data_IF_338562169278
#
_entry.id   IF_338562169278
#
_cell.length_a   1.000
_cell.length_b   1.000
_cell.length_c   1.000
_cell.angle_alpha   90.00
_cell.angle_beta   90.00
_cell.angle_gamma   90.00
#
_symmetry.space_group_name_H-M   'P 1'
#
loop_
_entity.id
_entity.type
_entity.pdbx_description
1 polymer ?
#
# COMPACT_ATOMS: atom_id res chain seq x y z
N UNK A 1 7.07 0.34 -2.66
CA UNK A 1 6.95 1.63 -3.52
C UNK A 1 7.31 2.65 -3.07
N UNK A 2 8.53 3.38 -3.67
CA UNK A 2 8.91 4.27 -3.28
C UNK A 2 8.15 5.75 -4.49
N UNK A 3 7.43 6.65 -3.92
CA UNK A 3 7.62 8.12 -4.66
C UNK A 3 8.98 8.28 -5.55
N UNK A 4 8.60 9.12 -6.58
CA UNK A 4 9.30 10.24 -7.30
C UNK A 4 9.83 11.22 -5.95
N UNK A 5 11.10 11.40 -5.45
CA UNK A 5 11.57 12.05 -3.89
C UNK A 5 11.33 13.64 -3.90
N UNK A 6 10.20 14.04 -3.51
CA UNK A 6 10.04 15.60 -3.71
C UNK A 6 11.37 16.20 -2.85
N UNK A 7 11.61 17.40 -3.55
CA UNK A 7 13.04 18.34 -3.33
C UNK A 7 11.92 18.70 -1.42
N UNK A 8 12.85 18.55 -0.85
CA UNK A 8 12.42 19.26 0.47
C UNK A 8 13.01 20.75 0.03
N UNK A 9 11.47 21.43 -0.46
CA UNK A 9 11.38 22.98 -0.78
C UNK A 9 9.95 23.49 -1.28
N UNK A 10 9.60 22.58 -2.48
CA UNK A 10 8.08 22.75 -2.82
C UNK A 10 7.11 21.37 -2.95
N UNK A 11 6.52 21.65 -1.37
CA UNK A 11 5.25 20.42 -1.03
C UNK A 11 4.21 20.49 -1.95
N UNK A 12 3.76 22.30 -2.54
CA UNK A 12 2.33 22.61 -2.94
C UNK A 12 2.46 22.28 -4.61
N UNK A 13 3.71 21.61 -4.82
CA UNK A 13 3.63 21.61 -6.42
C UNK A 13 3.31 20.35 -7.07
N UNK A 14 2.71 19.32 -6.54
CA UNK A 14 2.33 18.02 -7.28
C UNK A 14 1.41 17.65 -6.97
N UNK A 15 0.50 18.48 -6.25
CA UNK A 15 -0.84 18.46 -6.02
C UNK A 15 -2.22 17.87 -7.01
N UNK A 16 -1.55 18.57 -8.62
CA UNK A 16 -2.01 17.91 -9.88
C UNK A 16 -2.05 16.89 -10.45
N UNK A 17 -1.29 15.66 -9.52
CA UNK A 17 -1.40 14.38 -10.21
C UNK A 17 -1.82 13.31 -9.49
N UNK A 18 -2.83 13.99 -8.19
CA UNK A 18 -3.84 13.23 -7.43
C UNK A 18 -4.74 13.99 -7.86
N UNK A 19 -5.77 13.30 -8.98
CA UNK A 19 -7.21 13.99 -9.42
C UNK A 19 -8.54 14.35 -8.13
N UNK A 20 -8.64 15.84 -8.44
CA UNK A 20 -9.45 16.28 -7.23
C UNK A 20 -10.74 16.81 -8.26
N UNK A 21 -11.88 16.09 -8.30
CA UNK A 21 -12.49 16.86 -8.84
C UNK A 21 -14.30 16.76 -7.68
N UNK A 22 -14.73 18.16 -7.81
CA UNK A 22 -15.81 18.51 -6.41
C UNK A 22 -16.98 18.11 -6.50
N UNK A 23 -17.77 18.39 -6.09
CA UNK A 23 -18.64 18.71 -4.56
C UNK A 23 -19.99 17.60 -5.06
N UNK A 24 -20.59 16.71 -4.11
CA UNK A 24 -21.62 15.95 -4.15
C UNK A 24 -23.03 16.56 -3.92
N UNK A 25 -24.12 16.18 -4.11
CA UNK A 25 -25.30 17.16 -3.91
C UNK A 25 -26.40 16.25 -2.48
N UNK A 26 -26.34 17.45 -1.61
CA UNK A 26 -27.15 17.23 -0.40
C UNK A 26 -28.35 16.80 -0.26
N UNK A 27 -28.95 16.06 -1.34
CA UNK A 27 -31.07 16.00 -0.91
C UNK A 27 -31.09 14.00 -1.16
N UNK A 28 -30.35 13.20 -1.04
CA UNK A 28 -30.86 11.96 -1.56
C UNK A 28 -31.19 11.24 -0.08
N UNK A 29 -32.38 11.01 0.26
CA UNK A 29 -33.07 10.01 0.65
C UNK A 29 -33.75 8.87 0.53
N UNK A 30 -33.61 7.96 1.19
CA UNK A 30 -34.66 6.60 0.76
C UNK A 30 -34.90 6.15 1.50
N UNK A 31 -35.92 5.27 2.21
CA UNK A 31 -36.42 5.08 3.04
C UNK A 31 -37.12 3.11 2.20
N UNK A 32 -36.82 2.28 3.21
CA UNK A 32 -37.07 0.58 3.10
C UNK A 32 -38.16 0.35 4.38
N UNK A 33 -39.28 -0.01 3.80
CA UNK A 33 -40.03 -1.11 4.79
C UNK A 33 -39.97 -2.84 4.45
N UNK A 34 -40.39 -3.59 5.32
CA UNK A 34 -40.95 -4.82 5.12
C UNK A 34 -42.02 -5.13 6.45
N UNK A 35 -42.61 -6.75 6.21
CA UNK A 35 -43.46 -7.30 7.08
C UNK A 35 -43.29 -8.86 7.34
N UNK A 36 -44.01 -9.34 8.27
CA UNK A 36 -44.20 -10.53 8.35
C UNK A 36 -45.61 -11.56 8.60
N UNK A 37 -45.55 -12.82 8.68
CA UNK A 37 -46.34 -13.60 9.12
C UNK A 37 -46.34 -14.79 9.83
N UNK A 38 -47.33 -15.33 10.75
CA UNK A 38 -47.71 -16.21 12.04
C UNK A 38 -47.70 -17.45 11.42
N UNK A 39 -47.62 -18.65 12.36
CA UNK A 39 -48.77 -19.86 12.61
C UNK A 39 -48.74 -20.20 13.97
N UNK A 40 -49.61 -21.02 14.18
CA UNK A 40 -50.15 -21.60 15.71
C UNK A 40 -49.40 -23.22 15.66
N UNK A 41 -49.66 -23.82 16.70
CA UNK A 41 -48.93 -25.24 17.40
C UNK A 41 -50.14 -26.21 17.60
N UNK A 42 -49.62 -27.65 18.04
CA UNK A 42 -50.28 -28.85 18.36
C UNK A 42 -49.92 -29.12 19.74
N UNK A 43 -50.49 -29.39 20.87
CA UNK A 43 -50.95 -29.97 22.14
C UNK A 43 -50.43 -31.83 21.96
N UNK A 44 -49.97 -32.27 22.77
CA UNK A 44 -50.30 -32.57 24.17
C UNK A 44 -49.21 -33.12 24.85
N UNK A 45 -49.48 -32.05 25.83
CA UNK A 45 -48.76 -32.52 27.75
C UNK A 45 -49.26 -31.61 28.46
N UNK A 46 -50.60 -32.22 28.38
CA UNK A 46 -51.44 -31.24 30.07
C UNK A 46 -52.36 -32.71 30.54
N UNK A 47 -52.03 -33.24 31.12
CA UNK A 47 -52.87 -34.82 31.85
C UNK A 47 -51.73 -35.32 32.93
N UNK A 48 -51.03 -34.34 33.90
CA UNK A 48 -50.34 -35.03 35.36
C UNK A 48 -50.32 -34.06 35.73
N UNK A 49 -51.47 -33.21 36.59
CA UNK A 49 -51.63 -32.35 37.57
C UNK A 49 -53.43 -32.06 37.54
N UNK A 50 -54.32 -32.59 37.18
CA UNK A 50 -55.62 -32.46 37.26
C UNK A 50 -56.14 -34.32 36.83
N UNK A 51 -56.36 -34.80 38.16
CA UNK A 51 -57.30 -36.27 37.75
C UNK A 51 -58.46 -35.64 36.93
N UNK A 52 -58.71 -37.08 36.61
CA UNK A 52 -59.94 -37.07 35.50
C UNK A 52 -61.14 -35.50 36.04
N UNK A 53 -61.47 -35.09 34.75
CA UNK A 53 -61.98 -33.89 34.65
C UNK A 53 -61.79 -32.87 33.84
N UNK A 54 -62.51 -33.02 32.65
CA UNK A 54 -62.11 -32.02 31.60
C UNK A 54 -62.42 -30.75 31.70
N UNK A 55 -61.33 -30.02 31.73
CA UNK A 55 -61.62 -28.47 31.53
C UNK A 55 -61.05 -27.45 30.42
N UNK A 56 -62.09 -26.64 29.73
CA UNK A 56 -61.43 -26.22 28.34
C UNK A 56 -60.75 -24.85 28.77
N UNK A 57 -60.20 -24.72 27.21
CA UNK A 57 -59.15 -23.88 27.02
C UNK A 57 -58.96 -22.19 27.53
N UNK A 58 -59.34 -22.07 29.20
CA UNK A 58 -58.83 -21.00 29.15
C UNK A 58 -57.81 -20.39 30.71
N UNK A 59 -56.98 -21.66 30.82
CA UNK A 59 -56.39 -21.42 32.22
C UNK A 59 -54.85 -22.05 31.79
N UNK A 60 -54.35 -21.64 30.63
CA UNK A 60 -52.70 -21.63 30.92
C UNK A 60 -51.76 -20.08 31.18
N UNK A 61 -52.41 -19.41 31.75
CA UNK A 61 -51.69 -18.06 32.05
C UNK A 61 -50.76 -18.03 33.57
N UNK A 62 -50.90 -19.20 34.02
CA UNK A 62 -50.27 -19.01 35.88
C UNK A 62 -49.01 -19.83 35.94
N UNK A 63 -49.03 -20.92 35.26
CA UNK A 63 -47.62 -21.63 35.71
C UNK A 63 -46.14 -21.16 35.27
N UNK A 64 -46.55 -20.11 34.46
CA UNK A 64 -45.09 -19.57 33.61
C UNK A 64 -44.54 -18.56 34.81
N UNK A 65 -45.17 -17.94 35.78
CA UNK A 65 -44.76 -17.26 36.46
C UNK A 65 -43.81 -17.77 38.46
N UNK A 66 -43.39 -18.93 38.42
CA UNK A 66 -43.02 -19.88 39.33
C UNK A 66 -41.29 -19.99 38.99
N UNK A 67 -41.18 -20.08 37.40
CA UNK A 67 -39.58 -20.36 36.80
C UNK A 67 -38.79 -19.38 37.18
N UNK A 68 -39.63 -18.07 36.58
CA UNK A 68 -38.96 -16.78 37.09
C UNK A 68 -38.08 -16.21 38.21
N UNK A 69 -38.88 -17.47 39.80
CA UNK A 69 -38.37 -17.04 40.68
C UNK A 69 -36.62 -17.92 41.12
N UNK A 70 -36.43 -18.87 40.40
CA UNK A 70 -36.02 -19.91 40.93
C UNK A 70 -33.85 -19.51 40.04
N UNK A 71 -34.05 -18.68 38.92
CA UNK A 71 -32.82 -18.56 38.27
C UNK A 71 -32.29 -17.72 38.72
N UNK A 72 -32.25 -16.77 40.15
CA UNK A 72 -31.98 -15.68 41.07
C UNK A 72 -30.86 -15.64 42.07
N UNK A 73 -31.09 -17.63 42.04
CA UNK A 73 -29.87 -17.81 43.36
C UNK A 73 -28.77 -17.97 43.20
N UNK A 74 -27.67 -18.31 41.95
CA UNK A 74 -26.91 -18.50 41.64
C UNK A 74 -26.16 -19.86 42.49
N UNK A 75 -26.31 -20.83 42.51
CA UNK A 75 -25.36 -21.83 42.64
C UNK A 75 -24.86 -22.88 41.81
N UNK A 76 -23.64 -23.44 41.84
CA UNK A 76 -22.28 -24.28 41.29
C UNK A 76 -22.70 -25.68 40.77
N UNK A 77 -21.95 -26.08 39.64
CA UNK A 77 -21.38 -27.38 39.34
C UNK A 77 -22.16 -28.91 38.91
N UNK A 78 -21.79 -29.51 37.98
CA UNK A 78 -20.53 -29.73 37.49
C UNK A 78 -20.86 -31.01 36.75
N UNK A 79 -20.10 -31.89 36.04
CA UNK A 79 -19.86 -31.98 34.66
C UNK A 79 -20.13 -33.65 34.07
N UNK A 80 -20.65 -33.70 32.59
CA UNK A 80 -20.04 -34.93 31.85
C UNK A 80 -21.42 -35.73 30.88
N UNK A 81 -22.30 -34.85 30.29
CA UNK A 81 -22.88 -35.16 28.97
C UNK A 81 -23.29 -34.13 27.76
N UNK A 82 -22.57 -34.66 26.76
CA UNK A 82 -22.35 -33.55 25.66
C UNK A 82 -24.01 -34.15 24.64
N UNK A 83 -24.76 -33.03 25.12
CA UNK A 83 -25.93 -33.56 23.65
C UNK A 83 -25.71 -31.87 23.07
N UNK A 84 -26.47 -32.56 21.54
CA UNK A 84 -25.71 -30.93 20.29
C UNK A 84 -27.59 -30.90 20.55
N UNK A 85 -28.28 -29.49 20.10
CA UNK A 85 -28.82 -28.43 19.84
C UNK A 85 -28.37 -27.30 18.59
N UNK A 86 -29.47 -27.09 17.95
CA UNK A 86 -29.64 -26.19 17.02
C UNK A 86 -31.17 -25.67 17.17
N UNK A 87 -31.28 -24.52 17.04
CA UNK A 87 -32.91 -23.60 16.11
C UNK A 87 -32.95 -22.63 16.96
N UNK A 88 -33.21 -21.44 16.33
CA UNK A 88 -33.47 -19.53 16.52
C UNK A 88 -34.63 -19.49 16.46
N UNK A 89 -35.39 -18.81 17.13
CA UNK A 89 -35.08 -17.22 17.34
C UNK A 89 -35.92 -16.22 18.33
N UNK A 90 -35.90 -15.16 18.64
CA UNK A 90 -36.11 -13.75 19.16
C UNK A 90 -37.64 -13.25 19.23
N UNK A 91 -37.89 -11.74 19.80
CA UNK A 91 -37.65 -11.01 20.80
C UNK A 91 -38.16 -10.18 21.98
N UNK A 92 -37.63 -9.75 22.74
CA UNK A 92 -38.42 -8.68 23.73
C UNK A 92 -37.73 -8.47 25.09
N UNK A 93 -36.43 -7.46 24.78
CA UNK A 93 -36.34 -6.52 25.94
C UNK A 93 -34.95 -6.65 26.93
N UNK A 94 -34.17 -5.86 26.48
CA UNK A 94 -32.76 -5.44 26.80
C UNK A 94 -32.01 -6.26 28.20
N UNK A 95 -31.11 -7.13 27.74
CA UNK A 95 -29.46 -7.55 28.53
C UNK A 95 -29.00 -8.36 27.00
N UNK A 96 -28.09 -7.11 26.19
CA UNK A 96 -27.31 -7.86 25.59
C UNK A 96 -26.30 -8.10 25.93
N UNK A 97 -26.07 -9.69 25.52
CA UNK A 97 -24.93 -10.09 25.00
C UNK A 97 -24.83 -10.24 23.83
N UNK A 98 -23.38 -9.64 23.58
CA UNK A 98 -22.73 -9.73 22.18
C UNK A 98 -22.91 -11.03 21.84
N UNK A 99 -23.20 -11.42 20.84
CA UNK A 99 -23.03 -12.90 20.43
C UNK A 99 -22.37 -12.46 19.29
N UNK A 100 -20.90 -12.44 19.78
CA UNK A 100 -19.38 -12.32 18.64
C UNK A 100 -19.85 -13.19 17.55
N UNK A 101 -20.26 -12.96 16.65
CA UNK A 101 -20.61 -13.52 15.06
C UNK A 101 -18.81 -12.73 14.84
N UNK A 102 -17.94 -14.46 14.48
CA UNK A 102 -16.71 -14.16 13.90
C UNK A 102 -17.19 -13.99 12.26
N UNK A 103 -17.82 -12.63 11.91
CA UNK A 103 -17.42 -12.26 10.65
C UNK A 103 -15.74 -11.75 10.21
N UNK A 104 -15.85 -13.38 9.82
CA UNK A 104 -13.91 -13.01 8.85
C UNK A 104 -14.07 -11.85 8.46
N UNK A 105 -13.46 -10.50 8.82
CA UNK A 105 -13.20 -9.38 7.88
C UNK A 105 -13.27 -9.84 6.80
N UNK A 106 -13.84 -8.88 5.66
CA UNK A 106 -13.65 -9.14 4.22
C UNK A 106 -12.64 -8.13 4.41
N UNK A 107 -11.24 -7.77 3.45
CA UNK A 107 -11.10 -6.67 3.26
C UNK A 107 -11.24 -5.61 2.28
N UNK A 108 -12.10 -5.13 2.90
CA UNK A 108 -12.23 -3.78 2.16
C UNK A 108 -11.01 -3.04 1.29
N UNK A 109 -11.01 -3.01 0.04
CA UNK A 109 -9.80 -2.54 -0.48
C UNK A 109 -10.27 -0.90 -0.72
N UNK A 110 -10.00 0.15 -1.03
CA UNK A 110 -10.32 1.38 -1.38
C UNK A 110 -9.30 1.80 -2.05
N UNK A 111 -9.85 2.11 -3.28
CA UNK A 111 -8.11 2.32 -4.51
C UNK A 111 -8.87 3.73 -5.24
N UNK A 112 -7.68 4.92 -5.10
CA UNK A 112 -8.54 5.72 -6.05
C UNK A 112 -9.82 7.17 -5.17
N UNK A 113 -9.64 6.58 -3.91
CA UNK A 113 -10.57 7.23 -3.48
C UNK A 113 -10.65 8.71 -1.86
N UNK A 114 -11.21 9.17 -2.07
CA UNK A 114 -10.91 10.44 -0.81
C UNK A 114 -11.96 10.22 0.18
N UNK A 115 -12.67 9.03 0.45
CA UNK A 115 -13.75 9.13 1.41
C UNK A 115 -12.54 8.77 3.01
N UNK A 116 -11.53 9.01 3.84
CA UNK A 116 -11.04 8.79 4.31
C UNK A 116 -10.43 10.45 4.93
N UNK A 117 -10.26 11.17 3.93
CA UNK A 117 -9.76 12.64 3.84
C UNK A 117 -10.67 13.27 5.15
N UNK A 118 -9.72 13.57 6.08
CA UNK A 118 -10.13 14.12 7.26
C UNK A 118 -10.87 13.42 8.18
N UNK A 119 -11.11 12.02 7.86
CA UNK A 119 -11.30 11.17 8.76
C UNK A 119 -11.13 10.66 10.35
N UNK A 120 -11.67 10.72 11.42
CA UNK A 120 -11.05 10.17 12.82
C UNK A 120 -11.26 9.30 12.90
N UNK A 121 -10.75 8.26 12.89
CA UNK A 121 -11.21 6.36 13.47
C UNK A 121 -10.36 6.48 14.92
N UNK A 122 -11.80 6.09 15.68
CA UNK A 122 -11.20 6.82 17.25
C UNK A 122 -11.64 4.80 17.89
N UNK A 123 -11.13 4.12 18.80
CA UNK A 123 -11.17 3.41 19.14
C UNK A 123 -11.52 1.82 18.27
N UNK A 124 -11.13 1.99 17.51
CA UNK A 124 -11.19 0.87 16.65
C UNK A 124 -9.47 0.15 16.04
N UNK A 125 -10.22 -1.27 15.99
CA UNK A 125 -8.82 -2.05 15.61
C UNK A 125 -8.19 -2.14 14.26
N UNK A 126 -7.03 -1.62 14.14
CA UNK A 126 -6.54 -1.46 12.83
C UNK A 126 -5.40 -2.17 12.63
N UNK A 127 -5.56 -3.44 13.43
CA UNK A 127 -4.43 -4.64 13.41
C UNK A 127 -4.27 -4.82 11.09
N UNK A 128 -3.19 -4.92 11.07
CA UNK A 128 -3.30 -5.84 9.43
C UNK A 128 -3.72 -4.47 8.69
N UNK A 129 -3.95 -3.31 9.13
CA UNK A 129 -4.22 -1.83 8.40
C UNK A 129 -3.05 -1.58 7.63
N UNK A 130 -3.29 -1.38 6.02
CA UNK A 130 -1.92 -1.19 5.48
C UNK A 130 -2.28 -0.51 4.67
N UNK A 131 -1.32 1.35 4.49
CA UNK A 131 -1.29 2.12 3.46
C UNK A 131 -0.97 2.04 2.89
N UNK A 132 -1.14 2.23 1.77
CA UNK A 132 0.02 1.83 0.26
C UNK A 132 0.30 2.75 -0.83
N UNK A 133 1.11 3.37 -1.15
CA UNK A 133 0.99 4.48 -2.30
C UNK A 133 -0.14 5.88 -1.85
N UNK A 134 -0.30 6.33 -1.08
CA UNK A 134 -1.35 7.49 -0.24
C UNK A 134 -0.71 8.46 -0.08
N UNK A 135 -1.10 9.47 -0.49
CA UNK A 135 -0.54 10.94 0.70
C UNK A 135 -1.05 10.44 1.74
N UNK A 136 0.06 11.15 2.65
CA UNK A 136 -0.59 10.63 3.94
C UNK A 136 -0.51 12.08 5.08
N UNK A 137 0.00 13.13 4.39
CA UNK A 137 0.11 14.48 5.25
C UNK A 137 -0.85 14.84 6.20
N UNK A 138 -0.25 14.85 7.23
CA UNK A 138 -0.98 15.60 8.52
C UNK A 138 -1.56 14.07 9.02
N UNK A 139 -1.19 12.88 8.77
CA UNK A 139 -1.50 11.66 9.20
C UNK A 139 -0.98 11.64 10.43
N UNK A 140 -2.28 10.98 11.62
CA UNK A 140 -1.70 11.25 13.08
C UNK A 140 -2.02 10.15 13.72
N UNK A 141 -1.15 9.53 14.45
CA UNK A 141 -1.55 7.93 15.43
C UNK A 141 -0.93 8.27 16.33
N UNK A 142 -2.12 8.51 17.38
CA UNK A 142 -1.90 8.91 18.92
C UNK A 142 -2.62 7.83 19.74
N UNK A 143 -1.92 8.00 20.90
CA UNK A 143 -2.17 6.95 21.68
C UNK A 143 -2.74 5.42 21.57
N UNK A 144 -2.51 5.30 20.62
CA UNK A 144 -2.22 3.97 20.34
C UNK A 144 -1.18 3.20 20.47
N UNK A 145 -1.68 1.45 21.00
CA UNK A 145 -1.02 0.30 21.56
C UNK A 145 -0.67 -0.37 19.97
N UNK A 146 0.54 -0.89 19.75
CA UNK A 146 1.24 -1.54 19.17
C UNK A 146 2.25 -2.56 19.06
N UNK A 147 2.93 -3.87 18.47
CA UNK A 147 4.04 -4.39 18.27
C UNK A 147 4.37 -3.84 17.47
N UNK A 148 4.69 -4.14 15.77
CA UNK A 148 4.97 -3.77 14.86
C UNK A 148 4.42 -3.09 13.91
N UNK A 149 5.13 -1.70 14.07
CA UNK A 149 4.80 -0.45 12.90
C UNK A 149 5.70 0.04 12.31
N UNK A 150 5.42 -0.25 10.99
CA UNK A 150 6.57 -0.21 10.04
C UNK A 150 5.95 1.76 9.43
N UNK A 151 7.38 2.11 8.72
CA UNK A 151 6.94 3.64 7.89
C UNK A 151 8.18 3.85 6.63
N UNK A 152 7.70 3.65 5.65
CA UNK A 152 8.74 3.57 4.65
C UNK A 152 7.96 4.73 3.40
N UNK A 153 8.58 5.81 2.52
CA UNK A 153 8.47 6.51 2.02
C UNK A 153 9.52 8.28 2.02
N UNK A 154 8.84 8.60 1.20
CA UNK A 154 9.77 9.86 1.27
C UNK A 154 8.14 10.64 2.76
N UNK A 155 9.03 11.16 3.32
CA UNK A 155 8.42 11.71 4.73
C UNK A 155 9.05 13.17 5.30
N UNK A 156 8.66 14.40 4.95
CA UNK A 156 9.61 15.94 5.50
C UNK A 156 9.71 15.54 6.88
N UNK A 157 8.64 14.74 7.56
CA UNK A 157 8.69 15.18 9.03
C UNK A 157 8.09 13.79 9.51
N UNK A 158 8.83 13.08 10.76
CA UNK A 158 8.48 12.04 11.36
C UNK A 158 9.06 12.11 12.71
N UNK A 159 7.37 12.14 13.12
CA UNK A 159 7.74 12.13 14.63
C UNK A 159 7.06 11.19 15.77
N UNK A 160 8.02 10.64 16.24
CA UNK A 160 7.48 9.68 17.30
C UNK A 160 7.67 9.94 18.76
N UNK A 161 6.34 9.76 19.46
CA UNK A 161 6.40 10.19 21.32
C UNK A 161 7.00 11.46 21.17
N UNK A 162 6.44 12.29 20.32
CA UNK A 162 6.69 14.01 20.48
C UNK A 162 8.63 13.87 20.07
N UNK A 163 9.25 13.38 19.84
CA UNK A 163 10.22 13.64 19.35
C UNK A 163 10.28 13.48 17.86
N UNK A 164 10.85 14.42 16.98
CA UNK A 164 11.45 14.66 15.89
C UNK A 164 12.34 13.82 15.22
N UNK A 165 12.22 12.54 14.42
CA UNK A 165 13.60 11.70 14.06
C UNK A 165 13.65 11.40 12.84
N UNK A 166 13.23 13.00 12.25
CA UNK A 166 13.42 12.80 10.74
C UNK A 166 15.13 12.59 10.48
N UNK A 167 15.88 13.51 11.08
CA UNK A 167 17.41 14.07 10.33
C UNK A 167 17.79 12.36 11.37
N UNK A 168 17.62 11.40 12.12
CA UNK A 168 18.28 10.59 12.73
C UNK A 168 18.41 9.88 11.63
N UNK A 169 16.70 9.25 10.94
CA UNK A 169 16.63 8.08 10.34
C UNK A 169 17.20 8.57 8.99
N UNK A 170 16.87 9.65 8.30
CA UNK A 170 17.79 9.73 7.24
C UNK A 170 19.49 9.90 7.67
N UNK A 171 19.75 10.10 8.26
CA UNK A 171 21.59 9.74 8.72
C UNK A 171 21.95 8.64 9.05
N UNK A 172 20.97 7.71 9.25
CA UNK A 172 20.81 6.23 9.62
C UNK A 172 21.49 5.87 7.96
N UNK A 173 19.90 6.21 7.17
CA UNK A 173 19.82 5.62 5.67
C UNK A 173 21.47 6.18 4.72
N UNK A 174 20.99 7.24 5.19
CA UNK A 174 22.73 7.80 4.04
C UNK A 174 23.95 6.89 4.57
N UNK A 175 24.22 6.61 5.83
CA UNK A 175 25.31 6.03 6.83
C UNK A 175 25.36 4.24 5.62
N UNK A 176 24.02 3.69 5.60
CA UNK A 176 23.61 2.76 5.18
C UNK A 176 23.44 2.48 3.63
N UNK A 177 23.54 3.76 3.15
CA UNK A 177 23.40 3.43 1.55
C UNK A 177 24.08 4.97 1.05
N UNK A 178 24.99 5.25 1.22
CA UNK A 178 25.93 6.05 0.84
C UNK A 178 26.08 6.78 -0.69
N UNK A 179 25.66 6.30 -1.39
CA UNK A 179 25.24 6.87 -2.68
C UNK A 179 23.75 7.95 -2.80
N UNK A 180 23.30 7.54 -2.00
CA UNK A 180 21.91 8.38 -1.93
C UNK A 180 22.15 9.55 -1.51
N UNK A 181 23.53 9.77 -0.87
CA UNK A 181 24.37 11.37 -0.34
C UNK A 181 24.49 11.89 -2.06
N UNK A 182 25.64 11.14 -2.66
CA UNK A 182 26.22 11.47 -4.22
C UNK A 182 24.88 11.79 -5.16
N UNK A 183 24.44 10.57 -5.35
CA UNK A 183 22.78 11.85 -6.07
C UNK A 183 22.10 12.97 -5.53
N UNK A 184 21.61 12.41 -4.36
CA UNK A 184 21.04 14.31 -3.87
C UNK A 184 21.78 15.39 -3.80
N UNK A 185 23.52 15.40 -3.64
CA UNK A 185 24.83 16.77 -3.52
C UNK A 185 25.20 16.86 -5.02
N UNK A 186 24.75 16.33 -5.83
CA UNK A 186 25.72 16.54 -6.51
C UNK A 186 25.24 17.69 -7.56
N UNK A 187 26.12 18.54 -7.82
CA UNK A 187 26.06 20.21 -8.46
C UNK A 187 26.94 20.41 -9.43
N UNK A 188 27.50 19.89 -9.52
CA UNK A 188 28.64 20.09 -10.99
C UNK A 188 29.18 18.77 -11.87
N UNK A 189 29.24 19.29 -13.00
CA UNK A 189 29.44 18.23 -13.79
C UNK A 189 30.39 16.98 -13.32
N UNK A 190 31.59 16.87 -12.61
CA UNK A 190 32.47 16.38 -12.05
C UNK A 190 32.17 15.28 -10.89
N UNK A 191 30.71 16.13 -9.69
CA UNK A 191 29.93 15.33 -9.47
C UNK A 191 28.72 13.94 -10.16
N UNK A 192 28.62 14.87 -10.85
CA UNK A 192 27.65 13.24 -11.35
C UNK A 192 27.88 12.49 -11.99
N UNK A 193 29.42 13.15 -12.50
CA UNK A 193 30.69 11.91 -12.95
C UNK A 193 30.47 10.97 -11.94
N UNK A 194 31.01 11.47 -10.50
CA UNK A 194 31.43 10.07 -9.05
C UNK A 194 30.15 9.89 -9.15
N UNK A 195 29.05 10.25 -9.05
CA UNK A 195 27.52 9.74 -8.65
C UNK A 195 27.11 8.71 -9.35
N UNK A 196 27.55 8.73 -10.87
CA UNK A 196 26.94 7.67 -11.99
C UNK A 196 28.18 7.03 -11.85
N UNK A 197 29.18 6.93 -11.21
CA UNK A 197 30.50 5.55 -11.44
C UNK A 197 29.89 5.01 -10.04
N UNK A 198 29.42 5.25 -9.32
CA UNK A 198 28.71 4.97 -7.83
C UNK A 198 28.01 4.04 -8.14
N UNK A 199 26.94 4.62 -8.81
CA UNK A 199 25.57 4.00 -9.08
C UNK A 199 25.89 2.85 -10.09
N UNK A 200 26.83 2.85 -11.23
CA UNK A 200 27.22 1.66 -12.40
C UNK A 200 27.76 0.94 -11.42
N UNK A 201 28.34 0.66 -10.43
CA UNK A 201 29.51 -0.02 -9.45
C UNK A 201 28.55 -0.24 -8.72
N UNK A 202 27.48 -0.04 -7.85
CA UNK A 202 26.62 -1.01 -6.88
C UNK A 202 25.74 -1.89 -7.74
N UNK A 203 24.99 -1.62 -9.11
CA UNK A 203 24.27 -1.92 -9.76
C UNK A 203 24.83 -3.37 -10.04
N UNK A 204 26.29 -3.14 -10.55
CA UNK A 204 26.72 -4.42 -11.13
C UNK A 204 26.92 -5.23 -10.09
N UNK A 205 27.38 -4.90 -8.78
CA UNK A 205 27.83 -5.86 -7.77
C UNK A 205 26.49 -6.42 -7.44
N UNK A 206 25.13 -5.38 -7.85
CA UNK A 206 23.63 -6.42 -6.96
C UNK A 206 23.21 -7.19 -8.25
N UNK A 207 23.32 -7.07 -9.60
CA UNK A 207 22.81 -7.33 -10.48
C UNK A 207 23.46 -9.39 -10.48
N UNK A 208 25.24 -9.25 -10.50
CA UNK A 208 26.04 -10.50 -9.89
C UNK A 208 25.43 -10.87 -8.59
N UNK A 209 25.01 -10.18 -7.76
CA UNK A 209 24.12 -11.04 -6.89
C UNK A 209 22.46 -11.83 -6.99
N UNK A 210 21.93 -10.77 -7.72
CA UNK A 210 20.20 -11.67 -8.07
C UNK A 210 21.24 -12.83 -8.91
N UNK A 211 21.75 -13.04 -9.92
CA UNK A 211 22.26 -13.64 -11.05
C UNK A 211 22.28 -14.89 -10.00
N UNK A 212 22.85 -15.26 -8.90
CA UNK A 212 23.20 -16.53 -8.10
C UNK A 212 21.37 -16.94 -7.50
N UNK A 213 20.43 -15.86 -7.80
CA UNK A 213 19.44 -17.03 -7.59
C UNK A 213 18.65 -17.56 -8.87
N UNK A 214 17.73 -18.34 -8.63
CA UNK A 214 16.41 -18.80 -9.58
C UNK A 214 15.99 -17.98 -10.06
N UNK A 215 15.41 -17.79 -11.28
CA UNK A 215 14.25 -16.94 -12.25
C UNK A 215 13.51 -17.00 -11.44
N UNK A 216 13.20 -17.60 -11.02
CA UNK A 216 11.38 -17.43 -10.47
C UNK A 216 11.62 -17.04 -9.03
N UNK A 217 12.70 -16.47 -8.59
CA UNK A 217 12.93 -15.89 -7.39
C UNK A 217 13.25 -14.01 -7.79
N UNK A 218 13.60 -14.03 -8.66
CA UNK A 218 13.59 -12.47 -9.20
C UNK A 218 11.95 -12.27 -9.75
N UNK A 219 11.35 -12.78 -9.62
CA UNK A 219 9.81 -12.62 -9.73
C UNK A 219 8.98 -12.72 -8.80
N UNK A 220 9.78 -13.47 -7.22
CA UNK A 220 9.03 -12.86 -6.17
C UNK A 220 8.61 -11.38 -5.24
N UNK A 221 7.57 -10.66 -5.40
CA UNK A 221 7.60 -9.84 -4.57
C UNK A 221 7.67 -10.17 -2.86
N UNK A 222 8.19 -9.36 -2.54
CA UNK A 222 8.47 -9.12 -0.82
C UNK A 222 7.59 -8.20 -0.30
N UNK A 223 6.82 -8.40 0.45
CA UNK A 223 5.45 -8.00 1.27
C UNK A 223 4.78 -7.06 0.23
N UNK A 224 4.46 -7.97 -1.26
CA UNK A 224 3.45 -7.19 -2.20
C UNK A 224 4.12 -6.07 -2.52
N UNK A 225 5.22 -5.42 -2.10
CA UNK A 225 6.16 -4.04 -3.09
C UNK A 225 7.00 -5.49 -4.64
N UNK A 226 7.58 -4.66 -5.23
CA UNK A 226 8.06 -4.40 -6.31
C UNK A 226 9.12 -5.86 -6.79
N UNK A 227 9.07 -7.10 -7.47
CA UNK A 227 9.64 -7.83 -7.59
C UNK A 227 11.46 -6.99 -7.74
N UNK A 228 12.54 -8.23 -8.00
CA UNK A 228 13.98 -7.48 -8.70
C UNK A 228 13.66 -7.23 -9.78
N UNK A 229 13.10 -8.30 -11.03
CA UNK A 229 12.37 -7.78 -11.84
C UNK A 229 11.76 -6.34 -12.35
N UNK A 230 10.87 -6.25 -11.55
CA UNK A 230 9.74 -4.79 -11.82
C UNK A 230 10.14 -3.56 -11.35
N UNK A 231 11.37 -3.69 -10.60
CA UNK A 231 12.37 -2.76 -10.44
C UNK A 231 13.29 -2.47 -11.32
N UNK A 232 13.64 -3.16 -12.40
CA UNK A 232 14.79 -3.35 -13.40
C UNK A 232 13.66 -2.71 -14.67
N UNK A 233 12.74 -3.15 -14.92
CA UNK A 233 11.77 -2.03 -15.21
C UNK A 233 11.52 -1.05 -15.27
N UNK A 234 11.30 -0.48 -14.08
CA UNK A 234 11.03 0.39 -13.47
C UNK A 234 11.80 1.48 -13.67
N UNK A 235 13.60 1.19 -13.66
CA UNK A 235 14.36 2.09 -14.14
C UNK A 235 14.26 2.41 -15.44
N UNK A 236 14.43 1.12 -15.88
CA UNK A 236 14.47 1.83 -17.33
C UNK A 236 13.65 2.77 -18.02
N UNK A 237 12.12 2.94 -17.50
CA UNK A 237 11.39 3.45 -17.56
C UNK A 237 11.62 5.13 -16.95
N UNK A 238 11.83 4.89 -16.10
CA UNK A 238 12.34 6.38 -15.34
C UNK A 238 13.87 7.44 -15.92
N UNK A 239 14.65 6.04 -16.44
CA UNK A 239 15.81 6.66 -17.45
C UNK A 239 15.10 7.11 -18.71
N UNK A 240 14.65 6.98 -19.70
CA UNK A 240 13.71 6.81 -20.71
C UNK A 240 13.14 8.11 -20.37
N UNK A 241 12.37 7.91 -19.39
CA UNK A 241 11.50 9.66 -19.08
C UNK A 241 12.15 10.82 -19.28
N UNK A 242 13.18 10.41 -17.84
CA UNK A 242 14.29 11.62 -17.64
C UNK A 242 15.30 12.17 -18.75
N UNK A 243 15.93 10.70 -19.42
CA UNK A 243 17.15 11.42 -19.97
C UNK A 243 16.64 11.24 -21.60
N UNK A 244 16.26 10.23 -21.73
CA UNK A 244 15.64 10.14 -23.33
C UNK A 244 15.21 11.05 -24.09
N UNK A 245 13.35 10.96 -23.08
CA UNK A 245 12.66 11.89 -23.65
C UNK A 245 12.96 13.31 -23.43
N UNK A 246 13.02 13.88 -22.01
CA UNK A 246 13.32 15.00 -21.23
C UNK A 246 14.55 15.85 -21.94
N UNK A 247 15.99 15.60 -21.86
CA UNK A 247 17.06 15.73 -21.90
C UNK A 247 17.68 15.39 -23.60
N UNK A 248 17.11 14.29 -23.85
CA UNK A 248 17.86 14.07 -25.36
C UNK A 248 16.84 14.21 -26.41
N UNK A 249 15.84 14.44 -26.22
CA UNK A 249 14.29 14.63 -26.69
C UNK A 249 14.45 13.86 -28.12
N UNK A 250 14.98 12.15 -27.46
CA UNK A 250 14.60 10.99 -28.67
C UNK A 250 12.75 10.97 -29.15
N UNK A 251 12.75 10.58 -30.61
CA UNK A 251 11.90 10.64 -31.34
C UNK A 251 10.90 9.48 -30.58
N UNK A 252 11.58 7.79 -29.64
CA UNK A 252 10.54 7.23 -29.45
C UNK A 252 11.76 6.81 -28.18
N UNK A 253 11.49 7.28 -27.00
CA UNK A 253 12.39 7.31 -25.58
C UNK A 253 11.81 5.68 -25.25
N UNK A 254 10.70 5.80 -25.19
CA UNK A 254 10.40 4.34 -24.09
C UNK A 254 10.26 3.26 -24.70
N UNK A 255 10.85 2.38 -23.83
CA UNK A 255 10.81 0.89 -24.15
C UNK A 255 9.60 0.30 -23.65
N UNK A 256 8.88 -0.73 -24.15
CA UNK A 256 8.02 -1.20 -24.28
C UNK A 256 7.95 -1.84 -22.94
N UNK A 257 9.14 -2.58 -22.26
CA UNK A 257 9.46 -3.62 -21.28
C UNK A 257 9.07 -2.20 -20.00
N UNK A 258 9.25 -1.08 -20.23
CA UNK A 258 9.19 -0.34 -19.30
C UNK A 258 8.31 0.26 -17.99
N UNK A 259 8.33 -0.27 -16.81
CA UNK A 259 7.38 -0.25 -15.95
C UNK A 259 6.65 1.37 -15.35
N UNK A 260 6.26 1.88 -15.07
CA UNK A 260 5.62 3.33 -14.83
C UNK A 260 5.38 2.82 -12.66
N UNK A 261 5.64 4.28 -12.53
CA UNK A 261 4.95 3.66 -11.10
C UNK A 261 3.53 4.00 -10.31
N UNK A 262 2.79 3.43 -9.75
CA UNK A 262 1.81 3.16 -9.74
C UNK A 262 1.05 4.47 -9.84
N UNK A 263 1.35 5.37 -9.89
CA UNK A 263 0.60 6.58 -10.10
C UNK A 263 -0.15 6.72 -11.17
N UNK A 264 0.82 5.94 -12.01
CA UNK A 264 0.31 6.39 -13.51
C UNK A 264 -0.70 5.91 -14.22
N UNK A 265 -1.83 6.62 -14.98
CA UNK A 265 -3.08 6.14 -15.65
C UNK A 265 -2.95 5.11 -16.67
N UNK A 266 -3.29 4.17 -16.92
CA UNK A 266 -3.60 3.21 -17.46
C UNK A 266 -3.53 3.96 -19.04
N UNK A 267 -4.14 4.92 -19.56
CA UNK A 267 -3.92 5.08 -21.07
C UNK A 267 -3.28 6.10 -20.51
N UNK A 268 -2.23 6.29 -20.05
CA UNK A 268 -1.18 7.13 -20.24
C UNK A 268 0.11 6.47 -20.64
N UNK A 269 -0.06 5.43 -19.55
CA UNK A 269 1.01 4.27 -19.91
C UNK A 269 0.61 3.49 -21.37
N UNK A 270 -0.34 3.30 -21.90
CA UNK A 270 -0.66 2.88 -23.47
C UNK A 270 0.32 4.16 -24.56
N UNK A 271 -0.22 5.64 -23.99
CA UNK A 271 -0.02 6.32 -25.06
C UNK A 271 1.75 6.49 -24.86
N UNK A 272 2.03 5.84 -24.38
CA UNK A 272 3.94 6.03 -24.25
C UNK A 272 4.30 4.67 -24.59
N UNK A 273 3.43 3.34 -24.85
CA UNK A 273 4.03 2.10 -25.22
C UNK A 273 3.92 1.10 -24.99
N UNK A 274 4.23 1.41 -23.44
CA UNK A 274 4.34 0.78 -22.33
C UNK A 274 3.50 -0.98 -22.28
N UNK A 275 4.14 -1.90 -21.82
CA UNK A 275 3.36 -3.35 -21.84
C UNK A 275 3.42 -3.75 -20.48
N UNK A 276 2.45 -3.22 -20.08
CA UNK A 276 2.34 -3.69 -18.22
C UNK A 276 2.54 -4.57 -17.61
N UNK A 277 1.87 -5.73 -17.79
CA UNK A 277 1.90 -7.30 -18.26
C UNK A 277 2.87 -7.50 -18.45
N UNK A 278 3.91 -7.16 -19.63
CA UNK A 278 4.90 -7.74 -19.57
C UNK A 278 5.35 -8.92 -18.27
N UNK A 279 6.41 -9.40 -18.76
CA UNK A 279 6.89 -10.66 -17.22
C UNK A 279 8.38 -11.54 -18.00
N UNK A 280 9.10 -10.15 -18.84
CA UNK A 280 10.48 -10.43 -19.22
C UNK A 280 11.23 -11.15 -18.07
N UNK A 281 12.28 -12.38 -18.64
CA UNK A 281 13.11 -12.38 -17.93
C UNK A 281 14.21 -11.03 -17.66
N UNK A 282 14.77 -11.64 -16.18
CA UNK A 282 16.01 -10.57 -15.92
C UNK A 282 16.45 -10.08 -17.26
N UNK A 283 17.40 -10.92 -17.98
CA UNK A 283 18.18 -10.79 -18.84
C UNK A 283 17.93 -9.81 -20.21
N UNK A 284 16.25 -10.06 -20.33
CA UNK A 284 15.33 -9.54 -20.76
C UNK A 284 15.71 -7.90 -20.66
N UNK A 285 15.14 -7.69 -19.54
CA UNK A 285 15.12 -6.47 -19.31
C UNK A 285 16.52 -5.55 -19.00
N UNK A 286 16.60 -6.25 -18.68
CA UNK A 286 18.41 -5.94 -18.73
C UNK A 286 19.20 -5.46 -19.80
N UNK A 287 18.73 -5.95 -21.27
CA UNK A 287 19.47 -5.42 -22.56
C UNK A 287 18.90 -4.41 -22.38
N UNK A 288 17.43 -4.12 -22.82
CA UNK A 288 17.45 -2.36 -22.67
C UNK A 288 17.67 -1.36 -21.83
N UNK A 289 17.53 -1.94 -20.48
CA UNK A 289 18.20 -1.34 -19.17
C UNK A 289 19.54 -0.89 -19.25
N UNK A 290 20.59 -1.68 -19.54
CA UNK A 290 22.16 -1.56 -19.74
C UNK A 290 22.01 -0.81 -20.88
N UNK A 291 21.81 -0.79 -22.05
CA UNK A 291 22.03 -0.02 -23.40
C UNK A 291 21.40 1.42 -23.16
N UNK A 292 20.50 1.64 -21.96
CA UNK A 292 19.58 2.82 -21.50
C UNK A 292 21.05 3.62 -20.32
N UNK A 293 21.69 2.24 -19.87
CA UNK A 293 22.14 3.07 -18.63
C UNK A 293 23.94 3.58 -19.84
N UNK A 294 24.00 2.54 -20.62
CA UNK A 294 24.94 3.40 -21.28
C UNK A 294 24.99 4.70 -22.17
N UNK A 295 23.52 5.13 -22.42
CA UNK A 295 23.01 5.93 -23.22
C UNK A 295 23.28 7.09 -21.64
N UNK A 296 22.83 7.13 -20.26
CA UNK A 296 23.61 7.97 -19.38
C UNK A 296 24.41 8.37 -19.31
N UNK A 297 25.07 7.33 -18.99
CA UNK A 297 26.70 7.70 -18.94
C UNK A 297 27.63 8.25 -19.76
N UNK A 298 27.22 8.26 -21.73
CA UNK A 298 27.32 9.01 -22.27
C UNK A 298 26.99 10.35 -22.36
N UNK A 299 26.02 10.87 -21.77
CA UNK A 299 25.18 12.05 -21.48
C UNK A 299 25.92 12.67 -20.17
N UNK A 300 26.30 11.54 -19.13
CA UNK A 300 27.30 12.33 -18.03
C UNK A 300 28.73 12.87 -18.48
N UNK A 301 29.27 11.47 -19.18
CA UNK A 301 31.03 11.98 -19.60
C UNK A 301 30.97 13.51 -20.55
N UNK A 302 29.82 13.60 -21.62
CA UNK A 302 29.97 15.33 -21.95
C UNK A 302 29.65 15.88 -21.19
N UNK A 303 28.81 16.18 -19.84
CA UNK A 303 28.42 17.36 -19.22
C UNK A 303 29.57 18.03 -19.55
N UNK A 304 29.01 19.54 -18.86
CA UNK A 304 29.44 20.40 -18.66
C UNK A 304 28.63 21.62 -18.37
N UNK A 305 29.22 22.37 -17.48
CA UNK A 305 28.42 23.09 -15.89
C UNK A 305 27.23 24.07 -16.94
N UNK A 306 27.41 24.59 -18.02
CA UNK A 306 26.27 25.15 -19.11
C UNK A 306 25.28 24.30 -19.36
N UNK A 307 25.50 22.54 -19.60
CA UNK A 307 25.07 21.89 -20.21
C UNK A 307 23.69 21.42 -19.12
N UNK A 308 24.33 21.40 -17.49
CA UNK A 308 23.27 21.14 -16.46
C UNK A 308 22.55 22.22 -16.18
N UNK A 309 22.83 23.31 -16.62
CA UNK A 309 22.03 24.66 -16.45
C UNK A 309 20.70 24.68 -17.70
N UNK A 310 21.37 23.87 -19.15
CA UNK A 310 20.43 23.77 -19.81
C UNK A 310 18.80 23.86 -19.30
N UNK A 311 17.84 23.98 -20.22
CA UNK A 311 16.32 24.08 -20.28
C UNK A 311 16.01 22.79 -21.35
N UNK A 312 15.45 21.87 -20.96
CA UNK A 312 14.96 20.49 -21.77
C UNK A 312 13.97 21.46 -22.38
N UNK A 313 13.84 20.47 -23.83
CA UNK A 313 12.73 21.26 -24.37
C UNK A 313 11.10 20.22 -24.77
N UNK A 314 11.55 19.26 -23.71
CA UNK A 314 10.09 18.30 -23.29
C UNK A 314 10.19 17.89 -21.75
N UNK A 315 8.84 18.09 -21.27
CA UNK A 315 8.80 17.38 -20.05
C UNK A 315 8.85 15.88 -20.08
N UNK A 316 9.32 15.18 -18.82
CA UNK A 316 9.27 13.90 -18.87
C UNK A 316 7.91 12.64 -19.68
N UNK A 317 7.05 13.25 -19.12
CA UNK A 317 5.97 12.77 -20.05
C UNK A 317 4.64 13.38 -19.53
N UNK A 318 3.44 13.17 -20.76
CA UNK A 318 2.09 13.86 -20.32
C UNK A 318 1.98 14.37 -18.96
N UNK A 319 1.59 13.19 -17.95
CA UNK A 319 1.00 13.83 -16.50
C UNK A 319 2.14 14.16 -15.63
N UNK A 320 3.13 14.94 -16.06
CA UNK A 320 4.03 15.65 -15.57
C UNK A 320 3.34 16.98 -15.47
N UNK A 321 3.82 17.89 -14.50
CA UNK A 321 3.39 19.45 -14.89
C UNK A 321 3.78 20.02 -16.07
N UNK A 322 3.31 21.37 -16.96
CA UNK A 322 3.77 22.17 -17.55
C UNK A 322 4.84 23.00 -17.04
N UNK A 323 5.76 22.65 -16.65
CA UNK A 323 7.22 23.22 -16.40
C UNK A 323 8.66 23.45 -17.34
N UNK A 324 8.90 24.58 -17.04
CA UNK A 324 10.81 24.59 -16.75
C UNK A 324 11.33 23.10 -16.60
N UNK A 325 11.90 22.33 -16.91
CA UNK A 325 12.64 21.40 -16.73
C UNK A 325 14.35 21.09 -17.08
N UNK A 326 14.68 21.06 -16.71
CA UNK A 326 16.33 21.81 -16.92
C UNK A 326 17.25 20.40 -16.72
N UNK A 327 18.41 20.22 -17.14
CA UNK A 327 19.25 19.01 -17.50
C UNK A 327 19.25 18.48 -15.81
N UNK A 328 20.18 19.45 -15.05
CA UNK A 328 20.53 19.07 -13.98
C UNK A 328 19.64 18.52 -12.79
N UNK A 329 17.75 18.53 -13.24
CA UNK A 329 17.14 18.02 -12.72
C UNK A 329 17.22 17.01 -12.94
N UNK A 330 16.55 16.52 -14.22
CA UNK A 330 16.49 15.33 -14.90
C UNK A 330 17.70 14.50 -14.14
N UNK A 331 19.03 14.90 -14.21
CA UNK A 331 19.64 13.99 -13.74
C UNK A 331 19.99 13.25 -11.86
N UNK A 332 19.68 14.89 -11.60
CA UNK A 332 19.47 14.61 -10.26
C UNK A 332 18.08 13.49 -9.91
N UNK A 333 17.01 13.70 -10.66
CA UNK A 333 15.69 12.62 -10.51
C UNK A 333 16.65 11.08 -10.88
N UNK A 334 16.96 10.90 -11.59
CA UNK A 334 17.62 9.65 -12.01
C UNK A 334 18.65 9.23 -11.83
N UNK A 335 19.19 9.92 -10.35
CA UNK A 335 20.46 9.23 -10.00
C UNK A 335 19.91 9.09 -8.21
N UNK A 336 18.89 9.49 -8.05
CA UNK A 336 17.81 9.45 -6.81
C UNK A 336 17.02 8.21 -6.86
N UNK A 337 16.19 8.08 -8.42
CA UNK A 337 16.00 6.54 -8.48
C UNK A 337 16.42 5.53 -8.04
N UNK A 338 17.70 5.70 -8.70
CA UNK A 338 18.97 4.71 -9.04
C UNK A 338 19.49 4.01 -7.54
N UNK A 339 19.52 5.35 -6.73
CA UNK A 339 20.22 5.09 -5.31
C UNK A 339 18.77 4.66 -4.56
N UNK A 340 17.85 5.15 -4.34
CA UNK A 340 16.64 4.56 -3.35
C UNK A 340 15.78 3.16 -3.67
N UNK A 341 15.93 3.14 -5.31
CA UNK A 341 15.31 1.50 -5.88
C UNK A 341 16.46 0.57 -5.35
N UNK A 342 17.60 0.87 -5.46
CA UNK A 342 18.98 -0.20 -5.09
C UNK A 342 18.89 -0.63 -3.94
N UNK A 343 18.67 0.11 -2.51
CA UNK A 343 17.88 0.15 -1.40
C UNK A 343 16.88 -1.02 -0.98
N UNK A 344 15.80 -0.41 -1.73
CA UNK A 344 14.86 -1.81 -1.67
C UNK A 344 15.22 -3.20 -2.83
N UNK A 345 15.68 -2.98 -3.67
CA UNK A 345 16.09 -4.05 -4.13
C UNK A 345 17.19 -4.94 -3.30
N UNK A 346 18.36 -4.49 -2.42
CA UNK A 346 19.31 -5.03 -1.57
C UNK A 346 18.92 -5.63 -0.54
N UNK A 347 17.92 -5.26 0.09
CA UNK A 347 16.70 -5.47 1.25
C UNK A 347 15.96 -6.73 0.68
N UNK A 348 15.30 -6.23 -0.64
CA UNK A 348 14.93 -7.65 -0.85
C UNK A 348 15.48 -9.22 -1.58
N UNK A 349 16.71 -8.78 -1.98
CA UNK A 349 17.17 -10.01 -2.50
C UNK A 349 18.03 -10.71 -1.19
N UNK A 350 18.02 -10.08 0.27
CA UNK A 350 18.07 -10.25 1.29
C UNK A 350 17.26 -11.47 1.79
N UNK A 351 15.48 -11.10 1.75
CA UNK A 351 15.06 -11.40 2.09
C UNK A 351 14.85 -13.05 1.00
N UNK A 352 15.00 -13.25 -0.26
CA UNK A 352 14.57 -14.19 -0.92
C UNK A 352 15.97 -15.12 -0.74
N UNK A 353 17.23 -14.70 -0.76
CA UNK A 353 18.07 -15.00 -0.24
C UNK A 353 18.27 -16.51 0.92
N UNK A 354 17.80 -15.67 2.01
CA UNK A 354 17.13 -16.63 2.98
C UNK A 354 16.22 -17.45 2.55
N UNK A 355 15.00 -17.35 2.06
CA UNK A 355 14.16 -18.04 1.81
C UNK A 355 14.86 -19.33 0.31
N UNK A 356 15.36 -19.14 0.15
CA UNK A 356 16.32 -19.65 -0.95
C UNK A 356 17.28 -20.72 -0.40
N UNK A 357 17.63 -20.51 0.68
CA UNK A 357 18.49 -21.56 1.80
C UNK A 357 17.80 -22.53 2.57
N UNK A 358 16.58 -22.06 2.72
CA UNK A 358 16.12 -23.16 3.89
C UNK A 358 14.98 -24.19 2.70
N UNK A 359 14.83 -23.88 2.03
CA UNK A 359 14.01 -24.90 0.56
C UNK A 359 15.62 -25.71 -0.22
#
# INVERSE_FOLDING_TARGET
MPFLFPEVGDVEDERAAIGVLGPVDPHARSRVRVGWRAQRPPRPIVSAWLGDRAIGPTQHTTVAAIWAIWARAGWSGWPGCRVQWSWSWSVGGAAGRSRIRETVPMSAEYTQSDQFRDARIHMCDLSGLEIRDCDVTGLKIVDCYGGNVSLGGGFERVVVNDVDVTAYVEAELDRLHPNRVLAREATSAAEYRAAWDAIEKQWEETLDRARRLPEAKLHEQVDGEWSFVETQRHLLMAADAWIGNAVLEEDAPYHPLGLPGGGMPAEASAKLGLTLDATPTLDEVLAPRLARMATVRRAVDGLTEAELDRVCGRKPADPYPDKDYVVRRCLTVVCKEEAEHHRYAVRDLTVLEAGARTE
#
